data_IF_794098211189
#
_entry.id   IF_794098211189
#
_cell.length_a   1.000
_cell.length_b   1.000
_cell.length_c   1.000
_cell.angle_alpha   90.00
_cell.angle_beta   90.00
_cell.angle_gamma   90.00
#
_symmetry.space_group_name_H-M   'P 1'
#
loop_
_entity.id
_entity.type
_entity.pdbx_description
1 polymer ?
#
# COMPACT_ATOMS: atom_id res chain seq x y z
N UNK A 1 -17.86 29.74 -3.71
CA UNK A 1 -17.08 28.51 -4.51
C UNK A 1 -16.54 27.97 -2.98
N UNK A 2 -16.54 26.65 -3.02
CA UNK A 2 -15.42 26.75 -1.82
C UNK A 2 -14.52 25.52 -2.95
N UNK A 3 -12.95 26.12 -2.82
CA UNK A 3 -11.99 25.90 -3.30
C UNK A 3 -11.75 24.70 -3.35
N UNK A 4 -11.54 23.63 -4.59
CA UNK A 4 -11.20 22.17 -4.61
C UNK A 4 -9.99 21.94 -3.46
N UNK A 5 -10.39 20.93 -2.32
CA UNK A 5 -8.89 21.11 -1.23
C UNK A 5 -7.41 20.67 -1.90
N UNK A 6 -6.85 20.84 -1.34
CA UNK A 6 -5.33 20.43 -1.93
C UNK A 6 -5.60 19.01 -1.88
N UNK A 7 -5.11 18.27 -2.81
CA UNK A 7 -4.55 16.99 -2.91
C UNK A 7 -3.12 17.02 -2.65
N UNK A 8 -2.36 15.68 -1.44
CA UNK A 8 -1.12 15.56 -1.45
C UNK A 8 -0.91 14.11 -1.82
N UNK A 9 0.08 14.02 -2.68
CA UNK A 9 0.57 12.51 -2.94
C UNK A 9 1.72 12.43 -2.46
N UNK A 10 1.52 11.15 -1.51
CA UNK A 10 2.91 10.61 -0.75
C UNK A 10 2.98 8.69 -1.04
N UNK A 11 3.60 8.26 -0.30
CA UNK A 11 3.50 6.76 -0.66
C UNK A 11 4.45 5.97 0.94
N UNK A 12 3.91 4.59 0.72
CA UNK A 12 4.77 3.62 2.21
C UNK A 12 5.63 2.64 1.84
N UNK A 13 6.47 2.02 2.39
CA UNK A 13 7.31 2.72 3.08
C UNK A 13 7.91 4.29 2.73
N UNK A 14 7.71 5.34 3.75
CA UNK A 14 8.41 6.72 3.41
C UNK A 14 7.61 7.82 4.01
N UNK A 15 8.02 8.74 3.06
CA UNK A 15 7.13 9.77 3.16
C UNK A 15 7.34 10.70 4.32
N UNK A 16 8.65 10.37 5.44
CA UNK A 16 9.20 11.13 6.19
C UNK A 16 10.53 10.91 6.35
N UNK A 17 11.14 11.59 6.98
CA UNK A 17 12.41 11.51 6.57
C UNK A 17 13.17 10.50 7.89
N UNK A 18 12.22 9.70 9.01
CA UNK A 18 12.64 8.53 9.45
C UNK A 18 12.21 7.25 8.81
N UNK A 19 10.83 7.54 8.18
CA UNK A 19 10.20 6.76 7.36
C UNK A 19 11.32 5.99 6.16
N UNK A 20 11.25 7.01 5.98
CA UNK A 20 12.54 7.06 4.22
C UNK A 20 14.29 6.43 4.51
N UNK A 21 14.52 6.28 5.86
CA UNK A 21 15.46 5.30 6.69
C UNK A 21 15.07 4.57 6.70
N UNK A 22 13.70 3.80 7.27
CA UNK A 22 13.29 2.49 7.36
C UNK A 22 13.53 1.75 6.11
N UNK A 23 12.78 2.87 5.09
CA UNK A 23 12.52 2.25 3.64
C UNK A 23 14.05 1.82 3.00
N UNK A 24 14.93 2.68 3.53
CA UNK A 24 16.19 2.11 3.30
C UNK A 24 17.02 0.48 3.72
N UNK A 25 16.56 0.01 4.84
CA UNK A 25 16.86 -0.97 5.28
C UNK A 25 15.61 -2.08 4.95
N UNK A 26 14.58 -1.88 4.34
CA UNK A 26 13.45 -2.47 4.25
C UNK A 26 13.47 -3.06 2.82
N UNK A 27 14.07 -2.33 1.81
CA UNK A 27 14.13 -2.81 0.28
C UNK A 27 16.01 -3.32 -0.03
N UNK A 28 16.84 -3.07 0.90
CA UNK A 28 18.05 -3.41 0.72
C UNK A 28 18.35 -4.78 0.65
N UNK A 29 18.65 -5.28 -0.61
CA UNK A 29 18.64 -6.58 -1.15
C UNK A 29 19.53 -7.46 0.22
N UNK A 30 20.69 -6.89 0.51
CA UNK A 30 21.84 -7.49 1.28
C UNK A 30 21.30 -7.40 2.92
N UNK A 31 20.07 -6.90 2.86
CA UNK A 31 19.74 -6.80 4.55
C UNK A 31 18.98 -8.08 5.23
N UNK A 32 19.14 -9.43 5.54
CA UNK A 32 18.26 -10.31 6.00
C UNK A 32 17.66 -9.69 7.26
N UNK A 33 16.02 -10.29 7.36
CA UNK A 33 15.48 -10.06 8.67
C UNK A 33 14.28 -11.30 8.24
N UNK A 34 14.40 -11.91 9.45
CA UNK A 34 13.06 -12.16 10.05
C UNK A 34 11.73 -11.89 9.72
N UNK A 35 10.40 -12.26 9.31
CA UNK A 35 9.55 -12.03 8.96
C UNK A 35 9.03 -10.93 9.77
N UNK A 36 8.44 -11.36 11.53
CA UNK A 36 8.30 -9.93 11.95
C UNK A 36 9.08 -8.67 12.51
N UNK A 37 10.60 -9.16 12.05
CA UNK A 37 11.13 -7.73 12.05
C UNK A 37 10.67 -6.77 11.14
N UNK A 38 10.39 -7.55 10.13
CA UNK A 38 10.06 -6.56 8.62
C UNK A 38 8.80 -6.29 9.20
N UNK A 39 7.83 -6.76 9.47
CA UNK A 39 6.17 -6.36 9.88
C UNK A 39 6.65 -5.34 10.73
N UNK A 40 7.74 -5.29 11.60
CA UNK A 40 7.39 -4.05 12.62
C UNK A 40 8.20 -2.51 12.44
N UNK A 41 9.38 -3.31 10.97
CA UNK A 41 9.80 -2.02 10.53
C UNK A 41 9.23 -1.13 9.87
N UNK A 42 7.77 -1.87 8.92
CA UNK A 42 7.02 -1.25 8.60
C UNK A 42 5.93 -0.48 8.93
N UNK A 43 5.76 -0.92 10.14
CA UNK A 43 4.48 -0.90 11.20
C UNK A 43 5.13 0.61 11.54
N UNK A 44 6.62 0.53 12.22
CA UNK A 44 6.89 2.01 12.63
C UNK A 44 7.44 3.06 11.53
N UNK A 45 7.43 2.64 10.72
CA UNK A 45 7.47 3.31 8.94
C UNK A 45 5.65 4.09 9.10
N UNK A 46 4.87 3.28 9.19
CA UNK A 46 3.80 4.00 9.18
C UNK A 46 3.34 4.68 10.09
N UNK A 47 3.79 4.68 11.34
CA UNK A 47 3.28 4.87 12.74
C UNK A 47 3.77 6.58 12.41
N UNK A 48 5.12 6.70 11.85
CA UNK A 48 5.85 8.11 11.87
C UNK A 48 5.55 8.82 10.84
N UNK A 49 4.75 8.02 9.76
CA UNK A 49 4.20 8.54 8.28
C UNK A 49 2.99 9.34 8.38
N UNK A 50 2.14 7.96 9.20
CA UNK A 50 0.69 8.57 10.09
C UNK A 50 0.02 9.77 10.48
N UNK A 51 1.03 10.18 11.60
CA UNK A 51 1.30 10.83 12.58
C UNK A 51 2.06 12.27 12.18
N UNK A 52 3.00 12.20 11.23
CA UNK A 52 3.61 13.58 10.79
C UNK A 52 3.15 13.78 9.67
N UNK A 53 2.61 13.18 8.81
CA UNK A 53 2.28 13.89 7.30
C UNK A 53 1.20 13.50 6.88
N UNK A 54 0.09 12.27 7.02
CA UNK A 54 -1.55 11.96 6.98
C UNK A 54 -1.93 12.97 7.36
N UNK A 55 -2.29 12.76 8.82
CA UNK A 55 -2.83 12.94 9.91
C UNK A 55 -3.37 15.06 10.11
N UNK A 56 -2.01 15.47 9.82
CA UNK A 56 -1.87 17.04 10.02
C UNK A 56 -2.36 17.72 8.72
N UNK A 57 -2.38 16.91 7.72
CA UNK A 57 -2.23 17.06 6.10
C UNK A 57 -4.54 17.08 6.41
N UNK A 58 -4.58 15.65 6.88
CA UNK A 58 -6.53 15.90 6.97
C UNK A 58 -7.11 16.68 8.08
N UNK A 59 -6.12 16.91 8.65
CA UNK A 59 -6.84 17.84 10.15
C UNK A 59 -7.21 19.14 9.06
N UNK A 60 -5.86 19.86 8.28
CA UNK A 60 -6.03 21.11 7.38
C UNK A 60 -7.15 21.24 6.01
N UNK A 61 -7.96 19.50 6.17
CA UNK A 61 -9.03 19.78 5.26
C UNK A 61 -8.26 19.47 3.50
N UNK A 62 -7.01 18.50 3.36
CA UNK A 62 -6.74 18.35 2.57
C UNK A 62 -6.72 17.06 2.28
N UNK A 63 -7.09 16.78 1.01
CA UNK A 63 -6.90 15.11 0.19
C UNK A 63 -5.65 14.57 0.43
N UNK A 64 -5.42 13.70 0.55
CA UNK A 64 -4.41 12.46 0.84
C UNK A 64 -4.22 11.18 0.19
N UNK A 65 -3.32 11.45 -0.99
CA UNK A 65 -3.56 10.00 -1.68
C UNK A 65 -1.60 9.58 -1.77
N UNK A 66 -2.29 8.35 -1.06
CA UNK A 66 -0.93 7.28 -0.58
C UNK A 66 -0.83 5.83 -1.52
N UNK A 67 0.24 5.81 -2.43
CA UNK A 67 0.74 4.44 -2.58
C UNK A 67 0.94 3.86 -1.39
N UNK A 68 0.58 2.45 -1.24
CA UNK A 68 0.63 1.37 -0.72
C UNK A 68 -0.05 2.30 0.61
N UNK A 69 -0.66 0.95 2.02
CA UNK A 69 -0.67 1.47 3.33
C UNK A 69 -1.06 0.11 3.82
N UNK A 70 -1.80 -0.09 4.96
CA UNK A 70 -2.28 -1.07 5.59
C UNK A 70 -2.76 -2.17 4.57
N UNK A 71 -3.65 -2.32 3.64
CA UNK A 71 -3.91 -3.15 3.41
C UNK A 71 -2.66 -4.07 2.65
N UNK A 72 -1.78 -3.49 2.22
CA UNK A 72 -0.45 -4.14 1.98
C UNK A 72 0.15 -4.73 2.49
N UNK A 73 0.14 -4.01 3.85
CA UNK A 73 1.26 -4.80 5.01
C UNK A 73 0.62 -6.37 5.42
N UNK A 74 -0.86 -6.19 5.24
CA UNK A 74 -1.71 -7.45 5.67
C UNK A 74 -1.47 -8.35 4.91
N UNK A 75 -1.43 -8.38 3.29
CA UNK A 75 -1.41 -9.36 1.96
C UNK A 75 0.41 -9.46 1.98
N UNK A 76 1.10 -8.80 2.48
CA UNK A 76 2.41 -9.01 2.17
C UNK A 76 3.09 -9.61 3.16
N UNK A 77 2.65 -9.33 4.82
CA UNK A 77 3.22 -9.66 6.18
C UNK A 77 2.38 -10.99 6.52
N UNK A 78 1.21 -10.24 6.43
CA UNK A 78 -0.05 -11.49 7.00
C UNK A 78 -0.11 -12.68 6.53
N UNK A 79 -0.10 -12.56 4.87
CA UNK A 79 -0.55 -13.36 3.75
C UNK A 79 0.81 -14.25 3.41
N UNK A 80 1.79 -13.37 2.80
CA UNK A 80 3.03 -13.74 1.95
C UNK A 80 4.16 -14.24 2.61
N UNK A 81 4.26 -13.61 4.15
CA UNK A 81 5.50 -13.95 5.15
C UNK A 81 4.77 -15.34 6.04
N UNK A 82 3.02 -15.28 6.54
CA UNK A 82 2.13 -16.19 6.81
C UNK A 82 2.10 -15.80 8.00
N UNK A 83 2.15 -14.72 8.78
CA UNK A 83 2.49 -14.24 9.98
C UNK A 83 0.66 -13.96 10.32
N UNK A 84 -0.02 -14.31 9.60
CA UNK A 84 -1.33 -14.02 10.04
C UNK A 84 -2.01 -12.73 9.39
N UNK A 85 -3.23 -12.72 9.06
CA UNK A 85 -3.89 -11.08 8.96
C UNK A 85 -4.27 -10.88 9.69
N UNK A 86 -4.64 -11.04 11.21
CA UNK A 86 -5.39 -10.53 11.99
C UNK A 86 -4.11 -10.12 12.92
N UNK A 87 -3.04 -11.10 13.19
CA UNK A 87 -1.93 -10.25 14.00
C UNK A 87 -1.14 -9.18 12.83
N UNK A 88 -1.15 -9.19 12.00
CA UNK A 88 -0.87 -8.03 11.19
C UNK A 88 -1.70 -6.42 11.23
N UNK A 89 -3.01 -7.07 10.97
CA UNK A 89 -3.74 -5.71 11.88
C UNK A 89 -3.41 -5.13 13.21
N UNK A 90 -3.54 -6.31 13.99
CA UNK A 90 -3.71 -5.73 15.77
C UNK A 90 -2.50 -5.15 16.26
N UNK A 91 -0.91 -5.40 15.29
CA UNK A 91 0.41 -4.75 14.99
C UNK A 91 0.24 -3.04 14.55
N UNK A 92 -0.54 -3.00 13.81
CA UNK A 92 -0.64 -2.10 12.66
C UNK A 92 -1.80 -1.19 13.18
N UNK A 93 -2.55 -1.38 14.39
CA UNK A 93 -3.61 -0.46 14.80
C UNK A 93 -3.14 0.75 15.55
N UNK A 94 -2.20 0.45 16.29
CA UNK A 94 -1.72 1.47 16.88
C UNK A 94 -0.84 2.56 16.35
N UNK A 95 -0.06 1.88 14.77
CA UNK A 95 0.38 2.72 13.64
C UNK A 95 -0.56 3.97 12.99
N UNK A 96 -1.42 2.78 13.05
CA UNK A 96 -2.62 4.22 12.06
C UNK A 96 -3.11 5.17 13.14
N UNK A 97 -3.66 4.61 14.02
CA UNK A 97 -4.55 5.16 14.84
C UNK A 97 -6.29 5.07 14.45
N UNK A 98 -6.24 6.77 13.80
CA UNK A 98 -7.91 7.05 13.18
C UNK A 98 -7.24 7.11 11.84
N UNK A 99 -6.81 6.96 11.14
CA UNK A 99 -6.23 6.97 9.67
C UNK A 99 -6.13 5.61 8.88
N UNK A 100 -7.96 5.96 8.38
CA UNK A 100 -8.00 4.81 7.52
C UNK A 100 -8.51 5.44 6.14
N UNK A 101 -8.03 4.69 5.38
CA UNK A 101 -8.52 5.53 3.74
C UNK A 101 -10.20 5.31 3.59
N UNK A 102 -10.73 6.17 3.41
CA UNK A 102 -11.51 6.30 2.68
C UNK A 102 -12.37 5.37 1.54
N UNK A 103 -11.03 4.89 1.03
CA UNK A 103 -11.17 4.39 -0.62
C UNK A 103 -9.66 3.67 -0.76
N UNK A 104 -9.60 2.76 -1.21
CA UNK A 104 -8.61 1.69 -1.52
C UNK A 104 -8.71 1.35 -3.35
N UNK A 105 -7.89 1.73 -4.22
CA UNK A 105 -8.16 1.32 -5.41
C UNK A 105 -6.67 0.16 -5.63
N UNK A 106 -7.36 -0.95 -5.47
CA UNK A 106 -6.41 -2.42 -6.09
C UNK A 106 -6.37 -2.21 -7.51
N UNK A 107 -5.45 -2.36 -8.17
CA UNK A 107 -4.99 -2.40 -9.17
C UNK A 107 -4.61 -3.77 -9.79
N UNK A 108 -5.48 -4.40 -10.54
CA UNK A 108 -5.32 -5.98 -10.62
C UNK A 108 -4.62 -6.11 -12.02
N UNK A 109 -3.16 -6.82 -11.95
CA UNK A 109 -2.79 -6.89 -13.45
C UNK A 109 -2.59 -8.57 -13.40
N UNK A 110 -2.92 -9.07 -14.73
CA UNK A 110 -2.69 -10.52 -14.62
C UNK A 110 -1.72 -11.28 -14.85
N UNK A 111 -0.93 -12.14 -14.26
CA UNK A 111 0.13 -12.90 -14.07
C UNK A 111 1.18 -12.29 -15.32
N UNK A 112 0.45 -12.92 -16.85
CA UNK A 112 1.37 -12.98 -17.93
C UNK A 112 1.25 -11.30 -18.12
N UNK A 113 0.68 -10.14 -18.11
CA UNK A 113 0.89 -9.03 -18.21
C UNK A 113 2.19 -8.09 -17.04
N UNK A 114 1.99 -9.23 -15.58
CA UNK A 114 2.40 -8.64 -14.56
C UNK A 114 4.26 -8.99 -15.31
N UNK A 115 4.35 -10.41 -15.68
CA UNK A 115 5.54 -11.02 -15.84
C UNK A 115 6.32 -10.28 -17.18
N UNK A 116 5.63 -9.80 -18.08
CA UNK A 116 5.54 -9.00 -19.60
C UNK A 116 6.23 -7.53 -19.01
N UNK A 117 5.95 -6.93 -17.93
CA UNK A 117 6.28 -6.23 -17.86
C UNK A 117 7.18 -5.71 -16.73
N UNK A 118 7.49 -6.98 -15.83
CA UNK A 118 8.47 -7.20 -15.48
C UNK A 118 9.83 -7.69 -16.15
N UNK A 119 9.46 -8.14 -16.98
CA UNK A 119 10.79 -8.40 -18.05
C UNK A 119 11.05 -6.94 -18.99
N UNK A 120 10.36 -5.98 -19.02
CA UNK A 120 10.60 -4.78 -19.89
C UNK A 120 11.11 -3.52 -19.02
N UNK A 121 10.87 -3.49 -17.79
CA UNK A 121 10.91 -2.18 -16.84
C UNK A 121 12.00 -1.83 -16.00
N UNK A 122 12.64 -3.31 -15.06
CA UNK A 122 13.59 -3.41 -14.39
C UNK A 122 15.22 -3.57 -14.22
N UNK A 123 16.36 -3.10 -13.90
CA UNK A 123 17.46 -2.98 -14.14
C UNK A 123 17.96 -3.88 -12.58
N UNK A 124 17.26 -4.08 -11.79
CA UNK A 124 17.33 -4.48 -10.41
C UNK A 124 16.13 -5.09 -9.54
N UNK A 125 16.09 -6.09 -9.09
CA UNK A 125 14.85 -6.32 -8.16
C UNK A 125 15.11 -5.82 -6.75
N UNK A 126 14.56 -5.36 -6.25
CA UNK A 126 14.29 -5.10 -4.60
C UNK A 126 13.78 -6.11 -3.58
N UNK A 127 14.65 -6.22 -2.30
CA UNK A 127 14.17 -7.33 -1.15
C UNK A 127 12.79 -8.04 -1.23
N UNK A 128 11.90 -7.37 -1.54
CA UNK A 128 10.29 -8.07 -1.79
C UNK A 128 10.00 -8.71 -2.93
N UNK A 129 11.15 -8.12 -4.23
CA UNK A 129 10.75 -8.43 -5.19
C UNK A 129 11.61 -9.93 -6.32
N UNK A 130 11.90 -10.21 -4.46
CA UNK A 130 13.33 -11.50 -4.92
C UNK A 130 12.29 -12.69 -4.43
N UNK A 131 11.54 -12.72 -3.77
CA UNK A 131 10.65 -13.66 -3.16
C UNK A 131 10.24 -14.94 -4.30
N UNK A 132 9.87 -14.85 -4.72
CA UNK A 132 9.65 -15.26 -6.04
C UNK A 132 8.01 -15.74 -6.41
N UNK A 133 7.12 -16.45 -7.34
CA UNK A 133 6.01 -16.40 -7.86
C UNK A 133 4.90 -17.28 -6.54
N UNK A 134 5.47 -18.00 -5.70
CA UNK A 134 4.13 -18.42 -4.61
C UNK A 134 4.44 -17.62 -3.64
N UNK A 135 5.72 -16.97 -3.42
CA UNK A 135 4.87 -15.71 -2.09
C UNK A 135 4.03 -14.55 -2.84
N UNK A 136 4.17 -14.26 -4.50
CA UNK A 136 3.44 -13.26 -4.62
C UNK A 136 2.23 -13.90 -5.03
N UNK A 137 1.65 -15.28 -4.82
CA UNK A 137 0.93 -16.29 -4.76
C UNK A 137 -0.19 -16.20 -4.00
N UNK A 138 0.65 -16.01 -2.78
CA UNK A 138 0.19 -15.88 -1.39
C UNK A 138 -0.56 -14.20 -1.02
N UNK A 139 0.50 -13.40 -1.31
CA UNK A 139 0.57 -11.64 -1.58
C UNK A 139 -0.93 -11.60 -2.01
N UNK A 140 -1.89 -12.01 -3.32
CA UNK A 140 -2.77 -12.17 -4.22
C UNK A 140 -3.79 -12.83 -3.14
N UNK A 141 -3.59 -13.78 -2.87
CA UNK A 141 -4.79 -14.20 -2.38
C UNK A 141 -5.10 -13.52 -0.65
N UNK A 142 -3.80 -12.81 0.17
CA UNK A 142 -4.27 -11.60 0.51
C UNK A 142 -5.50 -10.54 0.34
N UNK A 143 -4.82 -9.79 -0.93
CA UNK A 143 -5.95 -9.21 -1.59
C UNK A 143 -6.92 -9.29 -1.61
N UNK A 144 -7.29 -10.90 -2.46
CA UNK A 144 -8.52 -11.02 -2.58
C UNK A 144 -9.31 -11.21 -1.20
N UNK A 145 -8.52 -11.52 -0.08
CA UNK A 145 -9.58 -11.98 1.38
C UNK A 145 -9.70 -10.38 1.59
N UNK A 146 -8.82 -9.18 1.51
CA UNK A 146 -9.42 -8.22 1.86
C UNK A 146 -10.19 -7.56 0.82
N UNK A 147 -10.24 -7.62 -0.28
CA UNK A 147 -11.34 -7.23 -0.70
C UNK A 147 -12.46 -7.93 -0.76
N UNK A 148 -12.90 -9.44 -0.20
CA UNK A 148 -14.17 -10.09 0.38
C UNK A 148 -14.95 -9.33 1.57
N UNK A 149 -13.54 -8.70 2.43
CA UNK A 149 -14.09 -8.00 3.92
C UNK A 149 -14.65 -6.72 3.86
N UNK A 150 -13.83 -6.27 2.50
CA UNK A 150 -14.60 -4.68 2.62
C UNK A 150 -14.61 -3.89 1.80
N UNK A 151 -15.43 -4.75 0.52
CA UNK A 151 -15.80 -4.74 -0.60
C UNK A 151 -16.51 -2.72 -0.62
N UNK A 152 -16.96 -2.37 0.22
CA UNK A 152 -17.37 -1.67 -0.10
C UNK A 152 -16.10 -0.20 -0.03
N UNK A 153 -15.35 -0.11 0.99
CA UNK A 153 -14.03 0.79 0.24
C UNK A 153 -13.47 0.25 -0.40
N UNK A 154 -12.81 -0.63 -0.95
CA UNK A 154 -11.91 -1.48 -2.19
C UNK A 154 -12.35 -1.60 -3.13
N UNK A 155 -12.08 -0.65 -4.41
CA UNK A 155 -12.37 -0.66 -5.37
C UNK A 155 -11.18 -1.49 -6.57
N UNK A 156 -12.01 -2.76 -7.53
CA UNK A 156 -10.89 -3.28 -7.97
C UNK A 156 -10.66 -2.75 -9.67
N UNK A 157 -9.66 -2.01 -9.99
CA UNK A 157 -9.40 -1.65 -10.94
C UNK A 157 -8.71 -2.78 -11.99
N UNK A 158 -8.86 -2.74 -13.31
CA UNK A 158 -7.91 -3.44 -13.87
C UNK A 158 -6.91 -2.61 -14.61
N UNK A 159 -5.85 -3.48 -14.32
CA UNK A 159 -4.41 -2.54 -14.13
C UNK A 159 -3.79 -2.03 -15.95
N UNK A 160 -4.40 -3.06 -16.78
CA UNK A 160 -4.33 -3.35 -18.02
C UNK A 160 -4.77 -2.09 -19.26
N UNK A 161 -5.58 -1.27 -18.25
CA UNK A 161 -5.87 -0.34 -18.49
C UNK A 161 -5.46 0.93 -19.01
N UNK A 162 -5.53 1.78 -20.34
CA UNK A 162 -4.76 3.04 -20.81
C UNK A 162 -5.03 3.74 -18.80
N UNK A 163 -3.90 4.61 -18.68
CA UNK A 163 -3.59 5.20 -17.70
C UNK A 163 -4.93 6.30 -17.50
N UNK A 164 -5.48 6.86 -18.71
CA UNK A 164 -6.05 7.98 -18.42
C UNK A 164 -7.60 7.52 -18.62
N UNK A 165 -8.05 6.38 -18.36
CA UNK A 165 -9.26 5.77 -18.12
C UNK A 165 -9.25 5.27 -16.73
N UNK A 166 -7.70 4.54 -16.51
CA UNK A 166 -7.74 4.45 -14.81
C UNK A 166 -7.78 5.93 -14.38
N UNK A 167 -7.54 7.58 -14.16
CA UNK A 167 -7.64 8.06 -13.60
C UNK A 167 -9.24 8.64 -13.67
N UNK A 168 -9.78 8.67 -14.96
CA UNK A 168 -11.33 9.01 -15.07
C UNK A 168 -12.12 7.96 -13.92
N UNK A 169 -11.37 6.76 -13.82
CA UNK A 169 -12.74 5.88 -13.28
C UNK A 169 -12.17 5.95 -11.74
N UNK A 170 -11.18 5.89 -11.23
CA UNK A 170 -10.45 6.67 -9.91
C UNK A 170 -10.86 8.23 -9.57
N UNK A 171 -11.15 9.08 -10.80
CA UNK A 171 -12.21 10.67 -10.12
C UNK A 171 -13.13 10.25 -9.97
N UNK A 172 -14.27 9.37 -10.81
CA UNK A 172 -15.72 8.83 -10.51
C UNK A 172 -16.26 8.38 -9.10
N UNK A 173 -14.60 7.10 -8.59
CA UNK A 173 -15.10 6.66 -7.48
C UNK A 173 -15.14 7.63 -6.44
N UNK A 174 -13.95 8.96 -6.35
CA UNK A 174 -13.60 10.27 -5.43
C UNK A 174 -14.93 10.77 -4.98
N UNK A 175 -15.68 11.45 -6.36
CA UNK A 175 -16.56 12.59 -6.35
C UNK A 175 -17.97 12.64 -5.13
N UNK A 176 -18.37 11.25 -4.79
CA UNK A 176 -19.38 10.74 -3.79
C UNK A 176 -18.68 11.07 -2.55
N UNK A 177 -17.40 11.20 -2.47
CA UNK A 177 -17.06 11.06 -0.61
C UNK A 177 -16.36 12.79 -0.82
N UNK A 178 -17.15 13.57 -1.39
CA UNK A 178 -17.00 14.98 -1.31
C UNK A 178 -18.16 15.55 -0.69
#
# INVERSE_FOLDING_TARGET
MASDPLTHFTREPGGTPAAERIRGILLDPEVDMDAWTEAYLYAAARADHARREILPRLERGENVVCERYLDSSIAYQGFGRGLGADAVRDLNSWAVESVVPDRTFYLRLGVDERERRAREGRASLDRIEVVGAEFMGRVERGFEGIIRLEPQRIVVLDAALPPGELAERVMGEIHPLR
#
